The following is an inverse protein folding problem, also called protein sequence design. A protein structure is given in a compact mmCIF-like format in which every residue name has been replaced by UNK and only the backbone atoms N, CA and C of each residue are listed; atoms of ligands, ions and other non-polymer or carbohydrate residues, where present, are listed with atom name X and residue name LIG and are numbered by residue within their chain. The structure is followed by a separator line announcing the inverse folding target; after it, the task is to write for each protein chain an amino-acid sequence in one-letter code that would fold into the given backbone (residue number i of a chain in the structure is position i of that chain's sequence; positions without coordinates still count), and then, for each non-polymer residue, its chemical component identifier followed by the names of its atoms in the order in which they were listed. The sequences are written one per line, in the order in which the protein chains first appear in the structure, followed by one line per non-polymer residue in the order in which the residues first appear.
data_IF_744496513335
#
_entry.id   IF_744496513335
#
_cell.length_a   1.000
_cell.length_b   1.000
_cell.length_c   1.000
_cell.angle_alpha   90.00
_cell.angle_beta   90.00
_cell.angle_gamma   90.00
#
_symmetry.space_group_name_H-M   'P 1'
#
loop_
_entity.id
_entity.type
_entity.pdbx_description
1 polymer ?
#
# COMPACT_ATOMS: atom_id res chain seq x y z
N UNK A 1 -9.11 -10.66 12.03
CA UNK A 1 -9.38 -9.22 12.73
C UNK A 1 -9.50 -9.55 14.51
N UNK A 2 -10.77 -9.99 14.56
CA UNK A 2 -10.69 -9.96 16.08
C UNK A 2 -9.56 -11.10 17.26
N UNK A 3 -9.09 -12.12 16.30
CA UNK A 3 -7.57 -12.54 17.23
C UNK A 3 -6.97 -11.74 17.52
N UNK A 4 -6.48 -10.40 16.26
CA UNK A 4 -5.04 -9.35 16.50
C UNK A 4 -5.57 -8.48 17.24
N UNK A 5 -6.81 -7.95 17.54
CA UNK A 5 -7.43 -7.43 18.46
C UNK A 5 -6.90 -7.68 20.23
N UNK A 6 -7.16 -8.86 20.56
CA UNK A 6 -7.24 -9.36 21.63
C UNK A 6 -5.75 -9.77 22.22
N UNK A 7 -4.84 -10.11 21.19
CA UNK A 7 -3.71 -11.12 20.86
C UNK A 7 -2.59 -10.04 21.08
N UNK A 8 -3.02 -8.62 20.23
CA UNK A 8 -1.97 -7.26 19.37
C UNK A 8 -1.37 -8.01 18.40
N UNK A 9 -0.21 -9.20 18.69
CA UNK A 9 0.81 -9.62 17.99
C UNK A 9 0.53 -11.17 17.76
N UNK A 10 0.39 -12.13 17.00
CA UNK A 10 0.83 -13.20 16.31
C UNK A 10 1.48 -13.47 15.08
N UNK A 11 2.22 -15.05 15.46
CA UNK A 11 3.04 -15.63 14.44
C UNK A 11 1.95 -15.94 13.65
N UNK A 12 2.48 -16.40 12.09
CA UNK A 12 1.72 -16.62 11.46
C UNK A 12 0.72 -18.14 11.35
N UNK A 13 2.00 -18.62 11.82
CA UNK A 13 0.73 -20.59 12.57
C UNK A 13 -0.25 -20.03 13.25
N UNK A 14 0.05 -19.30 14.56
CA UNK A 14 -0.66 -19.59 15.71
C UNK A 14 -2.01 -18.35 15.59
N UNK A 15 -2.10 -17.49 14.63
CA UNK A 15 -2.66 -16.32 14.30
C UNK A 15 -3.53 -17.09 13.44
N UNK A 16 -3.57 -18.10 12.34
CA UNK A 16 -3.93 -19.19 11.75
C UNK A 16 -4.91 -19.90 12.68
N UNK A 17 -4.25 -20.46 13.86
CA UNK A 17 -4.60 -21.78 14.57
C UNK A 17 -5.96 -21.00 15.52
N UNK A 18 -5.71 -19.75 15.95
CA UNK A 18 -6.65 -18.92 16.72
C UNK A 18 -7.86 -18.49 15.72
N UNK A 19 -7.68 -18.17 14.55
CA UNK A 19 -8.62 -17.88 13.50
C UNK A 19 -9.31 -18.99 12.87
N UNK A 20 -9.38 -19.67 13.70
CA UNK A 20 -9.97 -21.51 13.12
C UNK A 20 -10.35 -21.21 11.57
N UNK A 21 -9.40 -20.54 10.34
CA UNK A 21 -9.16 -21.10 9.23
C UNK A 21 -8.33 -22.28 9.18
N UNK A 22 -8.97 -23.40 8.74
CA UNK A 22 -7.61 -24.34 8.66
C UNK A 22 -7.20 -24.57 7.76
N UNK A 23 -8.08 -24.45 6.25
CA UNK A 23 -7.25 -24.52 5.29
C UNK A 23 -5.90 -23.60 5.53
N UNK A 24 -5.16 -23.77 5.10
CA UNK A 24 -3.79 -23.09 4.52
C UNK A 24 -3.83 -21.94 3.43
N UNK A 25 -4.31 -22.44 2.37
CA UNK A 25 -4.60 -21.53 0.75
C UNK A 25 -5.43 -20.58 1.47
N UNK A 26 -7.10 -21.02 1.51
CA UNK A 26 -7.71 -19.60 2.54
C UNK A 26 -7.08 -19.10 3.49
N UNK A 27 -6.37 -18.94 4.08
CA UNK A 27 -5.48 -18.15 5.48
C UNK A 27 -4.65 -17.43 4.57
N UNK A 28 -3.73 -17.95 4.39
CA UNK A 28 -2.63 -17.33 3.52
C UNK A 28 -3.65 -15.82 2.51
N UNK A 29 -4.44 -16.35 1.84
CA UNK A 29 -4.91 -15.63 0.80
C UNK A 29 -5.98 -14.49 1.30
N UNK A 30 -6.57 -14.61 2.38
CA UNK A 30 -7.11 -13.86 3.38
C UNK A 30 -6.28 -12.69 4.13
N UNK A 31 -5.16 -13.40 4.10
CA UNK A 31 -3.45 -12.49 5.19
C UNK A 31 -3.14 -11.31 3.95
N UNK A 32 -2.75 -12.13 3.17
CA UNK A 32 -2.62 -11.07 1.86
C UNK A 32 -3.66 -10.07 1.27
N UNK A 33 -4.91 -10.73 1.62
CA UNK A 33 -6.31 -9.62 1.27
C UNK A 33 -6.06 -8.64 2.18
N UNK A 34 -6.19 -8.72 3.46
CA UNK A 34 -6.04 -8.01 4.38
C UNK A 34 -4.23 -6.97 4.59
N UNK A 35 -3.44 -7.76 4.11
CA UNK A 35 -2.16 -6.90 4.05
C UNK A 35 -2.58 -5.92 3.38
N UNK A 36 -2.83 -5.94 1.68
CA UNK A 36 -3.23 -5.39 0.79
C UNK A 36 -4.17 -3.99 0.64
N UNK A 37 -4.89 -3.87 1.78
CA UNK A 37 -6.15 -3.06 2.28
C UNK A 37 -5.20 -2.65 3.48
N UNK A 38 -4.11 -2.73 3.82
CA UNK A 38 -3.60 -2.15 5.20
C UNK A 38 -4.28 -1.80 6.26
N UNK A 39 -4.46 -3.82 6.65
CA UNK A 39 -5.77 -3.92 7.93
C UNK A 39 -4.68 -4.50 8.83
N UNK A 40 -3.96 -4.78 8.38
CA UNK A 40 -2.64 -6.01 9.16
C UNK A 40 -1.58 -5.50 8.42
N UNK A 41 -0.24 -5.63 8.79
CA UNK A 41 0.92 -5.46 8.69
C UNK A 41 2.07 -6.71 9.61
N UNK A 42 2.87 -6.77 8.28
CA UNK A 42 4.14 -7.69 9.34
C UNK A 42 4.99 -6.68 9.84
N UNK A 43 5.22 -7.16 11.83
CA UNK A 43 5.72 -5.96 12.31
C UNK A 43 7.31 -6.42 12.28
N UNK A 44 7.55 -7.83 12.19
CA UNK A 44 8.66 -8.56 12.63
C UNK A 44 8.83 -9.80 12.14
N UNK A 45 9.59 -10.78 11.99
CA UNK A 45 10.06 -11.45 10.79
C UNK A 45 11.19 -12.61 12.05
N UNK A 46 10.31 -14.23 12.50
CA UNK A 46 11.36 -14.90 13.02
C UNK A 46 12.10 -16.17 12.09
N UNK A 47 13.15 -16.35 12.20
CA UNK A 47 13.80 -17.33 11.30
C UNK A 47 14.21 -18.73 11.85
N UNK A 48 13.76 -18.54 13.21
CA UNK A 48 14.18 -19.83 14.21
C UNK A 48 12.63 -20.04 14.76
N UNK A 49 12.21 -21.79 15.28
CA UNK A 49 13.08 -22.76 14.35
C UNK A 49 12.47 -22.84 13.12
N UNK A 50 11.91 -22.10 12.41
CA UNK A 50 11.41 -21.68 11.12
C UNK A 50 10.77 -20.28 10.65
N UNK A 51 11.00 -19.76 9.44
CA UNK A 51 10.34 -18.86 8.72
C UNK A 51 9.46 -18.30 9.21
N UNK A 52 8.81 -17.52 9.97
CA UNK A 52 7.67 -16.69 10.35
C UNK A 52 7.41 -15.60 10.46
N UNK A 53 6.50 -14.89 9.92
CA UNK A 53 5.61 -13.71 10.45
C UNK A 53 5.30 -13.32 11.53
N UNK A 54 5.83 -11.84 12.30
CA UNK A 54 4.95 -11.39 13.30
C UNK A 54 4.00 -10.74 12.87
N UNK A 55 2.36 -10.63 12.86
CA UNK A 55 1.34 -9.45 12.26
C UNK A 55 0.85 -9.26 13.49
N UNK A 56 0.50 -7.85 13.06
CA UNK A 56 0.21 -6.92 14.01
C UNK A 56 -1.44 -6.17 13.21
N UNK A 57 -2.47 -5.45 14.10
CA UNK A 57 -2.96 -4.55 13.01
C UNK A 57 -2.29 -3.22 13.16
N UNK A 58 -2.42 -2.77 11.08
CA UNK A 58 -2.22 -2.00 10.94
C UNK A 58 -2.22 -0.70 11.74
N UNK A 59 -3.63 -0.65 12.36
CA UNK A 59 -3.87 0.61 13.76
C UNK A 59 -3.38 0.89 14.72
N UNK A 60 -2.40 -0.39 14.90
CA UNK A 60 -1.90 -0.35 16.27
C UNK A 60 -0.56 0.31 16.30
N UNK A 61 0.10 0.20 14.62
CA UNK A 61 1.17 0.38 14.28
C UNK A 61 0.98 2.08 13.62
N UNK A 62 0.28 1.94 13.47
CA UNK A 62 -0.35 3.40 12.19
C UNK A 62 -0.95 4.40 13.16
N UNK A 63 -1.10 4.64 14.16
CA UNK A 63 -2.27 5.22 14.74
C UNK A 63 -2.58 6.50 14.26
N UNK A 64 -1.74 7.18 14.17
CA UNK A 64 -1.83 8.82 13.74
C UNK A 64 -2.40 8.89 12.57
N UNK A 65 -1.52 8.36 11.38
CA UNK A 65 -1.83 7.70 10.00
C UNK A 65 -3.19 7.58 9.19
N UNK A 66 -3.58 6.26 10.19
CA UNK A 66 -4.75 5.76 10.08
C UNK A 66 -5.98 6.49 10.51
N UNK A 67 -5.72 7.43 11.48
CA UNK A 67 -7.07 8.44 11.37
C UNK A 67 -7.21 9.74 10.25
N UNK A 68 -6.00 10.12 9.94
CA UNK A 68 -6.15 11.04 9.40
C UNK A 68 -7.25 10.71 8.09
N UNK A 69 -8.01 12.10 7.68
CA UNK A 69 -8.90 11.68 6.59
C UNK A 69 -8.19 12.31 6.10
N UNK A 70 -8.35 12.32 4.62
CA UNK A 70 -7.96 12.59 3.43
C UNK A 70 -8.40 12.54 1.80
N UNK A 71 -9.13 13.98 1.72
CA UNK A 71 -9.53 14.38 0.48
C UNK A 71 -9.50 13.81 -0.01
N UNK A 72 -10.22 12.55 -1.07
CA UNK A 72 -9.71 11.56 -2.43
C UNK A 72 -8.62 11.92 -3.07
N UNK A 73 -9.19 13.54 -3.40
CA UNK A 73 -8.46 13.76 -4.46
C UNK A 73 -7.11 14.48 -3.90
N UNK A 74 -6.68 14.86 -3.03
CA UNK A 74 -5.47 14.66 -2.50
C UNK A 74 -5.03 13.19 -2.29
N UNK A 75 -5.25 12.57 -1.74
CA UNK A 75 -4.71 11.35 -1.81
C UNK A 75 -4.52 10.68 -3.38
N UNK A 76 -5.14 10.81 -4.50
CA UNK A 76 -4.50 10.73 -5.75
C UNK A 76 -3.46 11.25 -6.32
N UNK A 77 -3.48 12.71 -6.02
CA UNK A 77 -2.32 13.58 -6.15
C UNK A 77 -1.17 13.08 -5.43
N UNK A 78 -1.04 12.82 -4.07
CA UNK A 78 0.02 12.58 -3.00
C UNK A 78 0.42 11.23 -3.56
N UNK A 79 -0.13 10.12 -3.90
CA UNK A 79 0.12 8.61 -4.61
C UNK A 79 1.26 8.83 -5.25
N UNK A 80 0.32 9.75 -6.51
CA UNK A 80 1.27 9.76 -8.00
C UNK A 80 2.66 10.75 -7.39
N UNK A 81 2.38 11.76 -6.99
CA UNK A 81 3.52 12.40 -6.35
C UNK A 81 4.70 11.30 -5.58
N UNK A 82 4.49 10.53 -4.77
CA UNK A 82 5.21 9.67 -4.08
C UNK A 82 5.76 8.51 -5.27
N UNK A 83 4.82 7.87 -6.18
CA UNK A 83 5.55 7.51 -6.95
C UNK A 83 6.50 7.78 -7.78
N UNK A 84 6.77 9.21 -8.33
CA UNK A 84 7.02 9.74 -10.06
C UNK A 84 8.16 10.29 -8.53
N UNK A 85 8.35 10.50 -7.36
CA UNK A 85 9.61 11.02 -6.81
C UNK A 85 10.09 9.98 -6.96
N UNK A 86 9.66 8.70 -6.48
CA UNK A 86 11.10 7.48 -6.17
C UNK A 86 11.01 7.02 -7.85
N UNK A 87 10.18 6.84 -8.71
CA UNK A 87 10.47 6.90 -10.00
C UNK A 87 11.34 7.38 -11.07
N UNK A 88 11.19 8.88 -10.58
CA UNK A 88 11.69 9.84 -11.00
C UNK A 88 10.54 10.12 -13.18
N UNK A 89 10.05 8.97 -13.59
CA UNK A 89 9.24 9.21 -14.63
C UNK A 89 7.69 7.90 -13.91
N UNK A 90 6.64 7.95 -15.10
CA UNK A 90 5.96 7.00 -15.42
C UNK A 90 5.30 6.12 -16.52
N UNK A 91 5.37 5.27 -16.74
CA UNK A 91 4.88 5.07 -18.11
C UNK A 91 3.53 4.30 -18.26
N UNK A 92 2.88 4.67 -19.66
CA UNK A 92 1.57 4.13 -19.20
C UNK A 92 1.23 2.79 -18.09
N UNK A 93 0.17 3.72 -17.45
CA UNK A 93 -0.51 3.00 -16.71
C UNK A 93 0.43 1.96 -15.24
N UNK A 94 1.64 2.06 -15.49
CA UNK A 94 2.71 2.04 -14.19
C UNK A 94 1.94 2.33 -12.84
N UNK A 95 1.43 3.48 -13.00
CA UNK A 95 1.08 4.21 -11.53
C UNK A 95 -0.02 3.75 -11.36
N UNK A 96 -1.18 3.00 -12.10
CA UNK A 96 -2.36 1.89 -11.89
C UNK A 96 -1.89 0.95 -11.03
N UNK A 97 -0.87 -0.02 -12.03
CA UNK A 97 -0.38 -1.35 -11.67
C UNK A 97 0.36 -0.95 -10.10
N UNK A 98 1.06 -0.05 -9.71
CA UNK A 98 1.77 -0.12 -8.72
C UNK A 98 0.50 0.12 -7.70
N UNK A 99 -0.04 1.22 -7.43
CA UNK A 99 -1.16 1.78 -6.31
C UNK A 99 -2.15 0.72 -6.20
N UNK A 100 -2.58 0.07 -7.55
CA UNK A 100 -4.32 -0.46 -7.53
C UNK A 100 -5.19 0.49 -7.85
N UNK A 101 -4.77 1.28 -8.21
CA UNK A 101 -5.92 2.27 -8.55
C UNK A 101 -6.14 1.71 -9.86
N UNK A 102 -7.46 2.82 -10.72
CA UNK A 102 -7.88 2.29 -11.80
C UNK A 102 -6.94 3.56 -12.56
N UNK A 103 -6.86 2.86 -13.78
CA UNK A 103 -6.41 4.24 -14.65
C UNK A 103 -6.60 5.85 -15.10
N UNK A 104 -8.13 5.48 -14.91
CA UNK A 104 -8.55 7.20 -14.68
C UNK A 104 -7.95 7.65 -13.24
N UNK A 105 -8.17 7.14 -11.98
CA UNK A 105 -8.07 7.57 -10.73
C UNK A 105 -5.84 7.94 -11.00
N UNK A 106 -5.49 7.04 -11.43
CA UNK A 106 -3.84 7.15 -11.39
C UNK A 106 -3.49 8.31 -12.41
N UNK A 107 -4.27 8.76 -13.53
CA UNK A 107 -4.88 10.07 -14.23
C UNK A 107 -4.69 10.91 -13.52
N UNK A 108 -5.66 11.37 -12.96
CA UNK A 108 -5.90 12.09 -12.49
C UNK A 108 -5.11 12.96 -11.20
N UNK A 109 -4.64 12.06 -10.28
CA UNK A 109 -3.26 12.34 -9.65
C UNK A 109 -1.74 13.08 -10.56
N UNK A 110 -1.61 12.34 -11.90
CA UNK A 110 -0.44 12.97 -12.58
C UNK A 110 -1.06 14.45 -13.43
N UNK A 111 -2.14 14.29 -13.61
CA UNK A 111 -2.91 15.72 -14.40
C UNK A 111 -2.52 16.78 -13.25
N UNK A 112 -3.06 16.41 -11.72
CA UNK A 112 -2.46 17.83 -10.71
C UNK A 112 -1.15 18.17 -10.72
N UNK A 113 -0.06 16.76 -10.86
CA UNK A 113 0.84 17.19 -10.63
C UNK A 113 1.77 18.01 -11.73
N UNK A 114 1.08 17.88 -13.05
CA UNK A 114 1.68 18.62 -14.10
C UNK A 114 0.79 20.41 -13.99
N UNK A 115 -0.29 19.94 -14.02
CA UNK A 115 -0.99 21.47 -13.35
C UNK A 115 -0.17 22.42 -12.45
N UNK A 116 0.45 21.62 -11.13
CA UNK A 116 1.62 22.46 -10.41
C UNK A 116 2.80 22.47 -10.70
N UNK A 117 2.99 22.28 -12.09
CA UNK A 117 4.56 22.14 -12.16
C UNK A 117 5.23 21.19 -11.74
N UNK A 118 5.32 20.44 -11.20
CA UNK A 118 6.32 19.11 -10.39
C UNK A 118 6.54 17.96 -11.34
N UNK A 119 5.15 17.96 -12.42
CA UNK A 119 5.46 16.99 -13.56
C UNK A 119 5.24 17.76 -14.15
N UNK A 120 5.96 16.77 -15.70
CA UNK A 120 5.83 17.12 -16.78
C UNK A 120 5.30 16.24 -17.79
N UNK A 121 4.22 16.26 -18.24
CA UNK A 121 3.62 15.27 -19.28
C UNK A 121 4.41 15.34 -20.53
N UNK A 122 4.96 13.56 -21.06
CA UNK A 122 5.46 13.93 -22.33
C UNK A 122 5.16 13.47 -23.83
N UNK A 123 3.82 11.61 -23.17
CA UNK A 123 2.81 11.67 -23.72
C UNK A 123 1.75 11.34 -22.82
N UNK A 124 0.83 10.54 -23.82
CA UNK A 124 -0.64 10.55 -23.09
C UNK A 124 -0.17 9.28 -22.08
N UNK A 125 -0.68 9.49 -21.16
CA UNK A 125 -0.13 8.65 -19.70
C UNK A 125 1.50 8.42 -19.46
N UNK A 126 2.36 9.37 -20.20
CA UNK A 126 3.79 9.09 -19.85
C UNK A 126 4.01 11.06 -18.91
N UNK A 127 4.49 10.75 -17.80
CA UNK A 127 5.30 11.67 -17.05
C UNK A 127 6.30 11.54 -16.64
N UNK A 128 7.19 12.67 -16.71
CA UNK A 128 8.19 12.77 -15.70
C UNK A 128 8.19 13.54 -14.81
N UNK A 129 9.19 13.75 -13.82
CA UNK A 129 9.55 14.78 -12.57
C UNK A 129 9.98 15.79 -13.24
N UNK A 130 9.33 17.30 -13.14
CA UNK A 130 10.04 18.24 -14.10
C UNK A 130 11.37 18.77 -13.47
N UNK A 131 12.10 18.13 -12.30
CA UNK A 131 13.69 18.55 -11.65
C UNK A 131 14.51 17.99 -12.54
N UNK A 132 14.37 16.91 -13.45
CA UNK A 132 14.77 15.83 -13.74
C UNK A 132 15.20 16.57 -15.20
N UNK A 133 14.86 17.68 -15.78
CA UNK A 133 14.95 18.33 -17.26
C UNK A 133 15.87 19.49 -17.14
N UNK A 134 16.84 19.55 -15.79
CA UNK A 134 17.78 20.97 -15.35
C UNK A 134 18.80 20.03 -15.23
#
# INVERSE_FOLDING_TARGET
LKVLRREHELATADLRAESGVTERAVFTRALDELQRQMKVTPQDVIYQPTFSYIWMLAEDRFPQELRKRVARKTALREIARAYLAGAGMTLLGETARASGLSRVQAGLGNHQLVDEGYAIRLRQGIYALASLKN
#
